data_IF_987484332483
#
_entry.id   IF_987484332483
#
_cell.length_a   1.000
_cell.length_b   1.000
_cell.length_c   1.000
_cell.angle_alpha   90.00
_cell.angle_beta   90.00
_cell.angle_gamma   90.00
#
_symmetry.space_group_name_H-M   'P 1'
#
loop_
_entity.id
_entity.type
_entity.pdbx_description
1 polymer ?
#
# COMPACT_ATOMS: atom_id res chain seq x y z
N UNK A 1 -42.75 -25.57 22.77
CA UNK A 1 -42.15 -24.69 21.38
C UNK A 1 -41.37 -25.76 21.06
N UNK A 2 -40.88 -26.32 20.27
CA UNK A 2 -39.72 -27.13 20.32
C UNK A 2 -38.98 -27.27 18.95
N UNK A 3 -37.26 -26.74 19.47
CA UNK A 3 -36.19 -26.95 18.39
C UNK A 3 -35.92 -28.09 17.57
N UNK A 4 -35.94 -28.15 16.52
CA UNK A 4 -35.30 -29.04 15.95
C UNK A 4 -34.02 -28.82 15.25
N UNK A 5 -32.91 -29.65 15.69
CA UNK A 5 -31.56 -30.09 15.22
C UNK A 5 -31.59 -30.95 14.09
N UNK A 6 -30.75 -30.08 12.86
CA UNK A 6 -30.74 -30.89 11.27
C UNK A 6 -29.23 -31.38 11.51
N UNK A 7 -28.62 -32.58 12.02
CA UNK A 7 -27.69 -33.27 11.56
C UNK A 7 -27.74 -33.52 10.26
N UNK A 8 -26.86 -32.69 9.34
CA UNK A 8 -25.72 -33.14 8.47
C UNK A 8 -25.23 -35.06 8.08
N UNK A 9 -25.75 -35.84 7.20
CA UNK A 9 -25.35 -37.12 7.38
C UNK A 9 -23.84 -36.76 6.32
N UNK A 10 -22.69 -37.27 7.20
CA UNK A 10 -21.69 -37.96 5.78
C UNK A 10 -21.93 -38.75 5.45
N UNK A 11 -21.64 -37.83 3.85
CA UNK A 11 -21.26 -39.12 2.51
C UNK A 11 -19.57 -39.32 2.60
N UNK A 12 -19.75 -40.91 2.60
CA UNK A 12 -18.54 -41.53 2.63
C UNK A 12 -18.63 -42.37 0.74
N UNK A 13 -17.48 -41.88 0.22
CA UNK A 13 -17.55 -42.66 -1.42
C UNK A 13 -16.20 -43.97 -0.84
N UNK A 14 -16.51 -44.60 -1.04
CA UNK A 14 -15.35 -45.68 -1.45
C UNK A 14 -15.10 -46.06 -2.86
N UNK A 15 -13.85 -46.76 -2.77
CA UNK A 15 -13.29 -47.84 -3.90
C UNK A 15 -12.90 -47.31 -5.99
N UNK A 16 -11.56 -47.41 -5.34
CA UNK A 16 -10.96 -48.11 -6.66
C UNK A 16 -10.83 -47.28 -7.76
N UNK A 17 -9.02 -47.50 -8.55
CA UNK A 17 -8.64 -48.73 -9.28
C UNK A 17 -7.39 -47.79 -9.86
N UNK A 18 -6.52 -48.98 -10.01
CA UNK A 18 -5.13 -48.60 -10.21
C UNK A 18 -4.84 -48.53 -11.84
N UNK A 19 -4.58 -48.19 -12.23
CA UNK A 19 -4.18 -47.53 -13.79
C UNK A 19 -2.68 -46.99 -13.95
N UNK A 20 -1.94 -48.12 -14.45
CA UNK A 20 -0.84 -47.56 -15.81
C UNK A 20 0.17 -46.33 -15.84
N UNK A 21 1.44 -46.81 -14.98
CA UNK A 21 2.38 -45.54 -15.01
C UNK A 21 2.94 -45.46 -16.75
N UNK A 22 2.78 -44.35 -16.70
CA UNK A 22 3.34 -44.01 -18.54
C UNK A 22 4.84 -42.78 -18.07
N UNK A 23 5.83 -43.53 -17.62
CA UNK A 23 7.05 -43.13 -17.58
C UNK A 23 7.40 -42.03 -19.35
N UNK A 24 7.09 -40.75 -19.31
CA UNK A 24 7.77 -40.33 -20.24
C UNK A 24 9.06 -39.22 -19.65
N UNK A 25 10.30 -39.77 -20.57
CA UNK A 25 11.31 -39.07 -19.45
C UNK A 25 11.64 -37.83 -20.50
N UNK A 26 10.46 -36.76 -20.37
CA UNK A 26 11.14 -35.14 -20.58
C UNK A 26 12.26 -34.85 -20.36
N UNK A 27 13.12 -35.22 -20.90
CA UNK A 27 14.80 -34.54 -20.54
C UNK A 27 14.44 -32.84 -20.96
N UNK A 28 13.76 -31.93 -20.50
CA UNK A 28 13.48 -30.51 -20.26
C UNK A 28 14.17 -30.09 -18.90
N UNK A 29 15.45 -29.53 -19.08
CA UNK A 29 15.96 -28.53 -18.14
C UNK A 29 14.59 -28.10 -17.02
N UNK A 30 14.18 -28.80 -16.23
CA UNK A 30 13.05 -28.41 -14.65
C UNK A 30 14.51 -27.72 -13.66
N UNK A 31 14.15 -26.90 -14.37
CA UNK A 31 14.59 -25.36 -13.40
C UNK A 31 13.26 -25.58 -12.56
N UNK A 32 12.84 -26.30 -11.48
CA UNK A 32 12.02 -26.29 -10.58
C UNK A 32 11.54 -24.80 -10.36
N UNK A 33 10.18 -24.56 -9.91
CA UNK A 33 9.41 -22.95 -9.79
C UNK A 33 10.30 -22.72 -8.87
N UNK A 34 11.53 -21.28 -9.35
CA UNK A 34 12.23 -20.88 -8.57
C UNK A 34 11.65 -20.88 -7.62
N UNK A 35 12.38 -20.97 -5.90
CA UNK A 35 12.21 -20.77 -4.47
C UNK A 35 11.57 -19.17 -4.28
N UNK A 36 10.30 -19.05 -3.95
CA UNK A 36 10.55 -17.11 -3.60
C UNK A 36 10.82 -16.64 -3.57
N UNK A 37 11.84 -15.58 -3.54
CA UNK A 37 12.91 -14.74 -3.46
C UNK A 37 12.43 -14.69 -1.70
N UNK A 38 13.94 -14.88 -1.09
CA UNK A 38 13.90 -14.24 0.23
C UNK A 38 13.47 -12.45 0.92
N UNK A 39 12.74 -12.15 2.09
CA UNK A 39 12.12 -11.40 2.69
C UNK A 39 13.37 -10.88 2.49
N UNK A 40 13.61 -9.35 1.99
CA UNK A 40 14.83 -8.14 2.59
C UNK A 40 14.99 -8.28 4.18
N UNK A 41 16.17 -8.64 4.94
CA UNK A 41 15.96 -7.95 5.77
C UNK A 41 16.63 -6.38 5.94
N UNK A 42 15.66 -5.75 6.64
CA UNK A 42 16.15 -4.12 6.63
C UNK A 42 16.68 -3.95 8.56
N UNK A 43 17.94 -3.15 8.28
CA UNK A 43 18.38 -2.17 9.47
C UNK A 43 17.49 -1.14 9.52
N UNK A 44 17.67 -0.96 11.39
CA UNK A 44 16.83 -0.11 11.53
C UNK A 44 16.62 1.34 10.51
N UNK A 45 17.64 1.59 10.36
CA UNK A 45 17.61 2.89 9.19
C UNK A 45 17.30 2.96 8.15
N UNK A 46 17.02 1.33 7.57
CA UNK A 46 16.54 1.28 5.99
C UNK A 46 15.11 1.08 6.25
N UNK A 47 15.05 0.47 7.54
CA UNK A 47 13.66 -0.22 8.06
C UNK A 47 12.64 1.37 7.71
N UNK A 48 13.61 2.48 8.60
CA UNK A 48 12.33 3.92 8.53
C UNK A 48 12.64 4.83 7.26
N UNK A 49 13.53 4.77 5.98
CA UNK A 49 13.32 5.50 5.07
C UNK A 49 12.07 4.57 4.05
N UNK A 50 12.54 2.92 4.35
CA UNK A 50 11.42 1.95 3.58
C UNK A 50 9.94 2.67 4.18
N UNK A 51 9.85 2.67 5.38
CA UNK A 51 8.45 3.11 5.12
C UNK A 51 7.81 4.55 5.30
N UNK A 52 8.52 5.31 5.07
CA UNK A 52 8.73 6.43 4.68
C UNK A 52 8.13 6.90 2.97
N UNK A 53 8.87 5.74 2.16
CA UNK A 53 8.80 5.57 1.19
C UNK A 53 7.27 4.80 0.59
N UNK A 54 6.89 3.86 1.32
CA UNK A 54 5.68 3.71 1.68
C UNK A 54 4.34 4.75 1.40
N UNK A 55 4.59 5.29 2.91
CA UNK A 55 3.62 6.10 3.69
C UNK A 55 3.52 7.55 2.68
N UNK A 56 4.50 7.96 2.65
CA UNK A 56 4.73 9.61 2.08
C UNK A 56 3.57 9.79 1.11
N UNK A 57 3.70 9.42 -0.04
CA UNK A 57 2.99 9.09 -1.07
C UNK A 57 1.10 9.08 -0.79
N UNK A 58 1.18 7.82 -0.15
CA UNK A 58 0.17 7.61 0.40
C UNK A 58 -0.69 9.21 1.31
N UNK A 59 -0.17 9.95 2.16
CA UNK A 59 -0.67 10.91 2.82
C UNK A 59 -0.74 12.14 1.79
N UNK A 60 -0.15 12.56 0.87
CA UNK A 60 -0.17 13.14 -0.36
C UNK A 60 -1.49 12.91 -1.26
N UNK A 61 -1.73 11.75 -1.61
CA UNK A 61 -2.91 11.13 -2.21
C UNK A 61 -3.89 11.80 -1.82
N UNK A 62 -4.09 11.05 0.06
CA UNK A 62 -4.89 11.21 0.52
C UNK A 62 -5.32 12.78 1.02
N UNK A 63 -4.39 13.82 1.12
CA UNK A 63 -4.60 15.41 0.79
C UNK A 63 -5.31 15.83 -0.14
N UNK A 64 -4.98 15.56 -1.15
CA UNK A 64 -5.63 15.57 -3.00
C UNK A 64 -6.77 15.20 -2.76
N UNK A 65 -7.56 13.93 -1.75
CA UNK A 65 -8.69 13.60 -2.25
C UNK A 65 -9.60 14.37 -1.02
N UNK A 66 -8.90 14.67 -0.43
CA UNK A 66 -9.80 15.72 1.21
C UNK A 66 -10.10 16.87 0.19
N UNK A 67 -8.77 17.93 -0.43
CA UNK A 67 -9.28 19.00 -1.09
C UNK A 67 -10.19 18.65 -1.88
N UNK A 68 -10.20 17.79 -3.01
CA UNK A 68 -11.44 17.65 -4.04
C UNK A 68 -12.64 17.57 -3.41
N UNK A 69 -12.93 16.40 -2.50
CA UNK A 69 -14.38 16.71 -1.32
C UNK A 69 -14.45 17.89 -0.96
N UNK A 70 -13.77 18.48 -0.57
CA UNK A 70 -14.15 20.45 0.47
C UNK A 70 -14.36 21.22 -1.20
N UNK A 71 -13.77 20.85 -2.38
CA UNK A 71 -14.29 21.54 -3.63
C UNK A 71 -15.69 21.24 -3.84
N UNK A 72 -16.15 19.37 -3.91
CA UNK A 72 -17.53 19.15 -4.06
C UNK A 72 -18.34 19.92 -3.12
N UNK A 73 -17.86 19.77 -1.86
CA UNK A 73 -18.94 20.45 -0.69
C UNK A 73 -19.06 21.84 -1.57
N UNK A 74 -18.41 22.71 -1.87
CA UNK A 74 -18.58 24.12 -2.25
C UNK A 74 -19.78 24.15 -3.43
N UNK A 75 -19.15 23.21 -3.97
CA UNK A 75 -19.95 23.54 -5.80
C UNK A 75 -21.36 22.59 -5.19
N UNK A 76 -21.41 21.74 -4.89
CA UNK A 76 -23.09 21.38 -4.44
C UNK A 76 -23.62 22.95 -3.50
N UNK A 77 -23.14 23.21 -2.84
CA UNK A 77 -23.91 24.78 -2.17
C UNK A 77 -24.26 25.73 -3.75
N UNK A 78 -23.63 25.67 -4.57
CA UNK A 78 -23.78 26.61 -5.59
C UNK A 78 -24.72 25.67 -6.51
N UNK A 79 -25.16 24.25 -6.37
CA UNK A 79 -25.90 23.91 -7.38
C UNK A 79 -25.45 23.50 -8.62
N UNK A 80 -23.72 23.46 -8.81
CA UNK A 80 -23.33 22.52 -9.56
C UNK A 80 -22.31 21.71 -9.64
N UNK A 81 -22.39 21.10 -8.28
CA UNK A 81 -21.16 20.24 -7.72
C UNK A 81 -21.57 18.51 -8.74
N UNK A 82 -20.41 18.47 -9.55
CA UNK A 82 -19.87 17.04 -9.88
C UNK A 82 -19.10 16.44 -9.60
N UNK A 83 -18.91 15.25 -9.24
CA UNK A 83 -18.04 14.51 -8.54
C UNK A 83 -17.04 14.03 -8.81
N UNK A 84 -16.45 13.58 -10.37
CA UNK A 84 -15.78 13.51 -11.08
C UNK A 84 -14.11 13.38 -10.33
N UNK A 85 -13.60 14.95 -10.35
CA UNK A 85 -12.70 14.76 -9.30
C UNK A 85 -12.48 14.47 -8.28
N UNK A 86 -13.26 14.43 -6.89
CA UNK A 86 -13.47 13.76 -6.37
C UNK A 86 -13.23 12.64 -5.70
N UNK A 87 -14.08 11.51 -6.90
CA UNK A 87 -13.81 10.43 -7.34
C UNK A 87 -12.79 9.82 -8.09
N UNK A 88 -11.93 10.44 -8.73
CA UNK A 88 -10.39 10.36 -9.36
C UNK A 88 -9.47 10.53 -8.09
N UNK A 89 -9.43 11.23 -7.65
CA UNK A 89 -8.23 11.81 -6.51
C UNK A 89 -9.02 10.12 -5.27
N UNK A 90 -10.01 9.93 -4.95
CA UNK A 90 -10.06 9.02 -4.24
C UNK A 90 -9.94 7.47 -4.63
N UNK A 91 -9.78 7.36 -5.71
CA UNK A 91 -8.94 6.00 -6.55
C UNK A 91 -7.69 6.13 -6.75
N UNK A 92 -7.26 7.66 -6.64
CA UNK A 92 -5.52 7.59 -6.36
C UNK A 92 -5.40 7.31 -5.37
N UNK A 93 -5.95 8.18 -4.06
CA UNK A 93 -5.25 7.47 -2.52
C UNK A 93 -5.57 5.55 -2.46
N UNK A 94 -6.83 5.17 -2.79
CA UNK A 94 -6.74 3.99 -2.79
C UNK A 94 -5.59 2.71 -3.49
N UNK A 95 -5.26 3.26 -4.80
CA UNK A 95 -4.29 2.80 -5.42
C UNK A 95 -2.84 2.91 -4.56
N UNK A 96 -2.34 4.36 -4.24
CA UNK A 96 -1.53 4.44 -3.33
C UNK A 96 -1.59 3.56 -2.07
N UNK A 97 -2.30 3.59 -1.46
CA UNK A 97 -2.30 2.78 -0.10
C UNK A 97 -2.62 1.32 -0.48
N UNK A 98 -2.92 0.51 -1.81
CA UNK A 98 -2.65 -0.69 -1.99
C UNK A 98 -1.46 -1.10 -2.36
N UNK A 99 -0.52 0.05 -2.81
CA UNK A 99 0.74 -0.06 -3.46
C UNK A 99 1.70 0.23 -2.04
N UNK A 100 1.44 1.03 -0.52
CA UNK A 100 1.82 1.00 0.22
C UNK A 100 2.05 -0.07 1.28
N UNK A 101 0.38 -0.89 1.24
CA UNK A 101 0.12 -1.99 1.85
C UNK A 101 1.32 -3.23 1.22
N UNK A 102 1.38 -3.26 -0.40
CA UNK A 102 2.72 -4.38 -0.88
C UNK A 102 3.83 -4.29 0.06
N UNK A 103 4.16 -3.12 -0.55
CA UNK A 103 5.78 -2.38 -0.13
C UNK A 103 5.84 -3.09 1.91
N UNK A 104 4.93 -2.77 2.25
CA UNK A 104 4.97 -3.25 3.33
C UNK A 104 4.85 -4.88 4.34
N UNK A 105 4.51 -4.96 2.98
CA UNK A 105 3.73 -6.92 3.23
C UNK A 105 5.62 -7.60 4.23
N UNK A 106 5.53 -8.30 4.93
CA UNK A 106 6.59 -9.51 5.21
C UNK A 106 7.17 -10.36 4.50
N UNK A 107 6.35 -10.36 3.11
CA UNK A 107 6.69 -11.08 2.16
C UNK A 107 8.17 -10.76 1.03
N UNK A 108 7.60 -9.04 1.40
CA UNK A 108 8.65 -8.11 0.74
C UNK A 108 9.99 -7.68 1.49
N UNK A 109 9.50 -7.69 2.89
CA UNK A 109 10.70 -7.04 3.77
C UNK A 109 10.48 -7.19 5.31
N UNK A 110 12.14 -8.04 5.47
CA UNK A 110 11.88 -8.72 7.21
C UNK A 110 12.17 -7.36 8.03
N UNK A 111 11.20 -6.68 8.46
CA UNK A 111 11.50 -5.86 9.47
C UNK A 111 12.01 -5.79 11.04
N UNK A 112 12.31 -4.66 11.53
CA UNK A 112 13.19 -5.22 12.84
C UNK A 112 12.12 -5.50 13.78
N UNK A 113 12.36 -6.33 14.95
CA UNK A 113 11.56 -7.25 15.53
C UNK A 113 10.34 -6.49 16.33
N UNK A 114 11.09 -5.25 16.72
CA UNK A 114 10.16 -4.59 17.64
C UNK A 114 9.54 -3.61 17.03
N UNK A 115 8.72 -3.64 15.54
CA UNK A 115 8.83 -2.64 14.59
C UNK A 115 7.70 -3.16 13.63
N UNK A 116 8.00 -4.71 14.10
CA UNK A 116 7.33 -5.47 12.95
C UNK A 116 5.58 -5.97 13.26
N UNK A 117 4.77 -5.63 14.36
CA UNK A 117 3.89 -5.60 14.52
C UNK A 117 3.21 -4.31 14.24
N UNK A 118 3.59 -3.17 14.50
CA UNK A 118 3.64 -1.93 14.64
C UNK A 118 3.42 -1.28 12.47
N UNK A 119 4.37 -1.91 12.37
CA UNK A 119 4.13 -1.87 10.66
C UNK A 119 3.07 -3.22 9.88
N UNK A 120 2.91 -3.75 10.54
CA UNK A 120 1.74 -4.58 9.87
C UNK A 120 0.50 -3.96 10.33
N UNK A 121 0.27 -3.39 11.42
CA UNK A 121 -1.45 -2.68 11.77
C UNK A 121 -1.32 -1.54 10.67
N UNK A 122 -0.10 -0.86 10.10
CA UNK A 122 -0.67 0.00 8.97
C UNK A 122 -0.84 -0.69 8.06
N UNK A 123 0.19 -1.56 7.95
CA UNK A 123 -0.35 -2.33 6.64
C UNK A 123 -1.66 -3.13 6.55
N UNK A 124 -2.78 -3.10 7.40
CA UNK A 124 -3.73 -3.32 7.80
C UNK A 124 -4.81 -2.47 7.65
N UNK A 125 -4.04 -0.91 8.25
CA UNK A 125 -5.21 0.02 7.63
C UNK A 125 -5.32 0.57 6.69
N UNK A 126 -4.06 0.33 5.40
CA UNK A 126 -4.36 0.75 4.22
C UNK A 126 -4.81 -0.44 3.70
N UNK A 127 -4.49 -1.51 3.61
CA UNK A 127 -6.10 -2.59 2.87
C UNK A 127 -7.06 -2.13 2.79
N UNK A 128 -7.52 -1.44 4.75
CA UNK A 128 -8.53 -1.30 4.84
C UNK A 128 -9.26 0.25 3.50
N UNK A 129 -8.41 0.89 3.73
CA UNK A 129 -8.52 2.56 3.04
C UNK A 129 -8.42 2.20 1.34
N UNK A 130 -8.28 1.20 0.93
CA UNK A 130 -8.16 1.08 0.13
C UNK A 130 -9.39 0.69 -0.72
N UNK A 131 -9.95 -0.46 0.32
CA UNK A 131 -11.19 -0.86 -0.11
C UNK A 131 -11.89 -0.11 0.19
N UNK A 132 -12.05 0.98 1.38
CA UNK A 132 -13.09 2.07 1.22
C UNK A 132 -13.05 2.92 0.23
N UNK A 133 -12.04 3.42 0.18
CA UNK A 133 -11.71 4.26 -0.92
C UNK A 133 -12.64 3.76 -2.55
N UNK A 134 -12.28 2.44 -2.64
CA UNK A 134 -12.71 2.08 -4.08
C UNK A 134 -14.24 2.10 -3.71
N UNK A 135 -14.90 1.71 -2.71
CA UNK A 135 -16.34 1.85 -2.58
C UNK A 135 -16.96 3.37 -2.48
N UNK A 136 -16.06 4.32 -1.58
CA UNK A 136 -16.88 5.86 -1.63
C UNK A 136 -16.66 6.53 -2.82
N UNK A 137 -15.66 6.27 -3.90
CA UNK A 137 -15.10 6.72 -5.36
C UNK A 137 -16.93 6.25 -5.96
N UNK A 138 -17.46 5.16 -5.88
CA UNK A 138 -18.78 5.11 -6.62
C UNK A 138 -19.96 6.03 -5.89
N UNK A 139 -20.02 6.74 -4.87
CA UNK A 139 -20.99 7.43 -4.44
C UNK A 139 -21.69 8.25 -5.25
N UNK A 140 -22.72 8.80 -5.63
CA UNK A 140 -23.42 10.20 -6.27
C UNK A 140 -22.18 11.19 -5.31
N UNK A 141 -22.56 12.05 -5.97
CA UNK A 141 -22.20 13.97 -5.23
C UNK A 141 -22.42 14.05 -3.88
N UNK A 142 -23.80 13.72 -3.61
CA UNK A 142 -24.72 14.07 -2.42
C UNK A 142 -24.13 13.20 -1.56
N UNK A 143 -23.86 12.25 -1.62
CA UNK A 143 -23.16 10.81 -0.86
C UNK A 143 -21.99 11.10 -0.50
N UNK A 144 -21.34 11.41 -1.31
CA UNK A 144 -19.88 11.36 -1.37
C UNK A 144 -19.30 12.82 -0.30
N UNK A 145 -19.89 13.76 -0.25
CA UNK A 145 -19.28 14.86 -0.06
C UNK A 145 -20.08 14.87 1.48
N UNK A 146 -21.07 13.72 1.80
CA UNK A 146 -21.55 13.75 3.20
C UNK A 146 -21.00 12.56 3.77
N UNK A 147 -19.86 11.51 3.33
CA UNK A 147 -19.71 10.39 3.68
C UNK A 147 -18.49 10.76 4.92
N UNK A 148 -18.39 9.69 5.88
CA UNK A 148 -18.10 10.01 6.99
C UNK A 148 -16.92 8.69 6.97
N UNK A 149 -16.26 9.43 6.70
CA UNK A 149 -14.37 8.23 6.79
C UNK A 149 -14.65 6.82 8.25
N UNK A 150 -14.55 6.19 8.18
CA UNK A 150 -13.82 5.31 9.31
C UNK A 150 -12.67 4.58 9.33
N UNK A 151 -12.54 4.45 10.69
CA UNK A 151 -10.66 4.22 10.81
C UNK A 151 -9.75 5.22 10.91
N UNK A 152 -10.53 5.95 10.63
CA UNK A 152 -8.85 7.47 10.45
C UNK A 152 -8.51 7.65 11.87
N UNK A 153 -9.45 7.62 12.92
CA UNK A 153 -8.47 7.46 14.42
C UNK A 153 -7.52 6.18 14.51
N UNK A 154 -8.14 5.12 13.73
CA UNK A 154 -7.34 3.48 14.46
C UNK A 154 -5.90 3.74 13.43
N UNK A 155 -5.86 4.05 12.13
CA UNK A 155 -5.41 4.63 10.75
C UNK A 155 -3.97 5.43 11.71
N UNK A 156 -4.60 6.77 12.35
CA UNK A 156 -3.52 7.76 13.12
C UNK A 156 -2.94 7.08 13.92
N UNK A 157 -3.58 5.84 15.03
CA UNK A 157 -2.74 5.60 16.28
C UNK A 157 -1.80 4.55 14.97
N UNK A 158 -2.39 3.84 14.43
CA UNK A 158 -0.91 2.45 13.44
C UNK A 158 -0.29 3.27 13.22
N UNK A 159 -0.19 4.41 12.76
CA UNK A 159 1.06 5.30 11.69
C UNK A 159 1.62 5.88 12.82
N UNK A 160 1.15 6.48 13.75
CA UNK A 160 2.01 6.83 15.14
C UNK A 160 2.76 5.55 16.15
N UNK A 161 2.37 4.56 16.24
CA UNK A 161 2.93 3.49 16.90
C UNK A 161 4.09 2.82 15.98
N UNK A 162 3.82 2.56 14.57
CA UNK A 162 4.91 2.38 13.55
C UNK A 162 6.28 3.67 13.95
N UNK A 163 5.85 4.95 13.18
CA UNK A 163 6.92 5.91 13.39
C UNK A 163 7.39 5.84 14.89
N UNK A 164 7.40 5.71 16.16
CA UNK A 164 7.65 5.89 17.71
C UNK A 164 8.60 3.98 17.02
N UNK A 165 8.32 3.21 16.77
CA UNK A 165 8.83 1.85 16.74
C UNK A 165 9.96 1.81 15.82
N UNK A 166 9.78 2.72 14.91
CA UNK A 166 10.96 2.94 13.71
C UNK A 166 11.43 3.85 13.94
N UNK A 167 11.36 4.73 15.30
CA UNK A 167 12.83 5.82 15.95
C UNK A 167 12.51 7.55 14.86
N UNK A 168 11.26 7.40 14.08
CA UNK A 168 11.19 8.24 13.51
C UNK A 168 10.52 9.49 14.19
N UNK A 169 10.57 10.67 13.24
CA UNK A 169 9.73 11.84 14.19
C UNK A 169 8.35 11.13 13.91
N UNK A 170 8.01 12.01 15.50
CA UNK A 170 6.53 12.04 15.79
C UNK A 170 5.28 12.59 14.66
N UNK A 171 6.03 13.54 14.30
CA UNK A 171 5.03 14.70 13.60
C UNK A 171 5.15 14.10 11.65
N UNK A 172 4.29 13.51 11.36
CA UNK A 172 4.16 13.02 9.68
C UNK A 172 4.63 13.84 8.66
N UNK A 173 4.23 15.11 8.50
CA UNK A 173 4.38 16.25 8.13
C UNK A 173 5.53 16.53 7.45
N UNK A 174 6.36 16.40 8.79
CA UNK A 174 8.08 16.84 8.98
C UNK A 174 8.61 15.26 8.45
N UNK A 175 7.97 14.39 9.02
CA UNK A 175 9.30 12.83 8.67
C UNK A 175 9.30 12.93 7.40
N UNK A 176 7.89 13.26 6.21
CA UNK A 176 8.23 12.72 4.85
C UNK A 176 8.81 13.96 4.31
N UNK A 177 8.83 15.67 4.82
CA UNK A 177 9.40 16.50 4.37
C UNK A 177 10.72 16.13 4.46
N UNK A 178 11.14 15.61 5.47
CA UNK A 178 13.27 15.56 5.79
C UNK A 178 13.64 14.06 4.83
N UNK A 179 12.72 13.25 4.46
CA UNK A 179 12.59 12.41 3.80
C UNK A 179 12.82 12.62 2.12
N UNK A 180 12.38 13.62 2.09
CA UNK A 180 11.80 13.71 0.32
C UNK A 180 13.17 14.86 0.23
N UNK A 181 13.51 15.74 1.45
CA UNK A 181 14.79 16.61 1.66
C UNK A 181 16.24 15.75 1.13
N UNK A 182 16.23 14.71 1.50
CA UNK A 182 17.13 13.68 1.80
C UNK A 182 17.32 12.90 0.36
N UNK A 183 15.85 12.64 -0.37
CA UNK A 183 16.44 12.07 -1.63
C UNK A 183 16.80 12.68 -2.74
N UNK A 184 16.22 14.22 -2.66
CA UNK A 184 16.78 15.47 -3.55
C UNK A 184 18.22 15.69 -3.64
N UNK A 185 18.89 15.85 -2.46
CA UNK A 185 20.43 15.83 -2.28
C UNK A 185 21.25 14.10 -2.79
N UNK A 186 20.54 13.18 -2.90
CA UNK A 186 21.36 11.63 -2.88
C UNK A 186 21.12 11.46 -4.99
N UNK A 187 20.08 12.21 -5.13
CA UNK A 187 20.48 12.28 -6.85
C UNK A 187 20.66 13.68 -7.69
N UNK A 188 21.19 14.33 -6.66
CA UNK A 188 22.15 15.62 -7.26
C UNK A 188 23.79 14.94 -6.82
N UNK A 189 24.28 13.97 -7.76
CA UNK A 189 26.04 13.87 -7.65
C UNK A 189 26.33 15.30 -8.32
N UNK A 190 27.42 15.57 -7.08
CA UNK A 190 28.32 16.82 -8.08
C UNK A 190 29.21 15.99 -8.90
N UNK A 191 29.04 15.82 -10.30
CA UNK A 191 30.30 15.03 -10.69
C UNK A 191 29.98 14.91 -12.40
N UNK A 192 28.98 15.84 -13.04
CA UNK A 192 28.73 15.56 -14.59
C UNK A 192 29.66 16.91 -14.71
N UNK A 193 30.90 17.15 -14.81
CA UNK A 193 31.75 18.14 -15.42
C UNK A 193 31.52 17.93 -16.79
N UNK A 194 30.85 18.83 -17.71
CA UNK A 194 30.86 19.57 -18.97
C UNK A 194 32.49 19.41 -19.23
N UNK A 195 32.85 18.60 -19.40
CA UNK A 195 34.52 17.85 -20.49
C UNK A 195 33.85 18.13 -21.75
N UNK A 196 33.26 19.42 -22.06
CA UNK A 196 33.55 20.00 -23.16
C UNK A 196 34.97 20.56 -24.15
N UNK A 197 35.47 19.60 -24.28
CA UNK A 197 36.85 19.97 -24.52
C UNK A 197 36.59 21.13 -25.92
N UNK A 198 37.23 22.35 -25.93
CA UNK A 198 37.53 23.33 -26.60
C UNK A 198 37.86 22.97 -28.47
N UNK A 199 37.48 24.03 -28.89
CA UNK A 199 37.64 23.50 -30.29
C UNK A 199 39.27 23.84 -30.57
N UNK A 200 40.07 22.91 -31.26
CA UNK A 200 41.42 23.30 -31.48
C UNK A 200 41.11 23.87 -33.06
N UNK A 201 41.39 24.92 -33.02
CA UNK A 201 41.73 25.36 -34.84
C UNK A 201 43.16 24.75 -34.95
N UNK A 202 43.19 24.46 -36.42
CA UNK A 202 44.13 23.88 -36.75
C UNK A 202 43.63 23.98 -38.58
#
# INVERSE_FOLDING_TARGET
MTFGTRSRPRAALPLLAAGAALALPLAGCSAGPAAPPEPRKLSASQAGGAYLDAVCPVNAAWDEADVQIDRLRLALERGDGSPEAAQRALVSAGTASATAAKRLDPAVSEWPEAAAPAVENVRQTLIEDERQAARVAKLSAEELANYTWKGAEESGKAAAAARKALALPDDPAFACSEWEAQGQKQGSKPGQKDEREQPSDG
#
